data_IF_176707940135
#
_entry.id   IF_176707940135
#
_cell.length_a   1.000
_cell.length_b   1.000
_cell.length_c   1.000
_cell.angle_alpha   90.00
_cell.angle_beta   90.00
_cell.angle_gamma   90.00
#
_symmetry.space_group_name_H-M   'P 1'
#
loop_
_entity.id
_entity.type
_entity.pdbx_description
1 polymer ?
#
# COMPACT_ATOMS: atom_id res chain seq x y z
N UNK A 1 49.36 0.92 40.32
CA UNK A 1 48.73 0.61 38.82
C UNK A 1 47.73 0.23 39.04
N UNK A 2 46.60 1.53 38.44
CA UNK A 2 45.43 0.48 38.59
C UNK A 2 44.58 0.69 36.92
N UNK A 3 44.69 -0.07 36.64
CA UNK A 3 44.17 -0.18 35.05
C UNK A 3 42.68 -0.09 35.21
N UNK A 4 42.54 1.01 35.31
CA UNK A 4 40.85 1.63 34.46
C UNK A 4 40.63 0.87 32.98
N UNK A 5 40.06 -0.15 33.04
CA UNK A 5 39.36 -0.61 31.67
C UNK A 5 37.65 0.18 31.90
N UNK A 6 38.02 1.04 30.86
CA UNK A 6 36.80 1.30 30.49
C UNK A 6 36.10 0.54 29.44
N UNK A 7 34.67 -0.22 30.29
CA UNK A 7 34.05 -0.92 29.30
C UNK A 7 33.03 -0.31 27.87
N UNK A 8 33.43 -0.10 26.94
CA UNK A 8 32.78 0.20 25.96
C UNK A 8 31.38 -0.55 25.95
N UNK A 9 30.32 0.14 26.48
CA UNK A 9 28.90 -0.08 26.38
C UNK A 9 28.49 0.12 24.76
N UNK A 10 28.48 -1.02 24.73
CA UNK A 10 27.93 -1.38 22.66
C UNK A 10 26.52 -0.93 23.14
N UNK A 11 25.77 0.00 22.86
CA UNK A 11 24.35 0.22 22.61
C UNK A 11 23.89 -1.21 21.73
N UNK A 12 23.49 -2.26 21.71
CA UNK A 12 22.62 -2.82 20.79
C UNK A 12 21.45 -2.27 20.46
N UNK A 13 21.58 -1.03 19.37
CA UNK A 13 20.40 -0.41 18.48
C UNK A 13 19.62 -2.13 18.12
N UNK A 14 18.85 -2.36 18.91
CA UNK A 14 17.58 -3.44 18.30
C UNK A 14 16.51 -3.14 17.82
N UNK A 15 16.86 -2.63 16.53
CA UNK A 15 16.08 -2.33 15.44
C UNK A 15 15.06 -3.64 15.48
N UNK A 16 14.07 -2.85 16.20
CA UNK A 16 12.66 -3.84 16.15
C UNK A 16 12.30 -3.73 15.21
N UNK A 17 12.92 -4.84 14.03
CA UNK A 17 12.68 -5.18 12.79
C UNK A 17 10.89 -5.55 13.15
N UNK A 18 10.27 -4.73 12.36
CA UNK A 18 8.62 -4.63 12.49
C UNK A 18 8.79 -6.11 11.36
N UNK A 19 8.83 -7.15 11.76
CA UNK A 19 8.17 -8.41 11.36
C UNK A 19 6.86 -8.11 10.68
N UNK A 20 6.34 -7.94 9.81
CA UNK A 20 5.55 -8.31 9.08
C UNK A 20 4.88 -9.64 8.92
N UNK A 21 4.24 -9.80 9.96
CA UNK A 21 3.99 -11.08 10.20
C UNK A 21 2.52 -11.28 9.37
N UNK A 22 2.42 -11.98 8.22
CA UNK A 22 1.16 -12.06 7.42
C UNK A 22 0.03 -13.01 8.77
N UNK A 23 -0.51 -12.14 9.26
CA UNK A 23 -1.98 -13.27 10.31
C UNK A 23 -2.18 -14.32 8.98
N UNK A 24 -2.14 -15.73 10.04
CA UNK A 24 -2.91 -16.78 9.01
C UNK A 24 -4.51 -16.75 8.58
N UNK A 25 -5.04 -15.47 8.88
CA UNK A 25 -6.36 -15.26 8.84
C UNK A 25 -6.80 -14.34 7.78
N UNK A 26 -5.90 -14.08 6.75
CA UNK A 26 -6.18 -12.94 6.30
C UNK A 26 -7.07 -13.49 4.51
N UNK A 27 -7.63 -12.52 4.57
CA UNK A 27 -8.48 -13.13 2.44
C UNK A 27 -7.93 -12.27 1.62
N UNK A 28 -7.97 -12.68 0.43
CA UNK A 28 -7.26 -11.68 -0.49
C UNK A 28 -8.08 -10.31 -0.71
N UNK A 29 -9.31 -10.69 0.14
CA UNK A 29 -10.02 -8.94 -0.32
C UNK A 29 -9.80 -8.39 0.65
N UNK A 30 -8.89 -8.20 1.65
CA UNK A 30 -8.12 -7.32 2.86
C UNK A 30 -7.13 -6.81 2.96
N UNK A 31 -5.98 -7.95 1.85
CA UNK A 31 -4.73 -7.32 1.08
C UNK A 31 -5.47 -6.03 0.28
N UNK A 32 -6.18 -6.79 -1.04
CA UNK A 32 -6.41 -5.78 -2.01
C UNK A 32 -6.82 -4.75 -1.46
N UNK A 33 -8.03 -4.84 0.02
CA UNK A 33 -8.36 -2.98 0.11
C UNK A 33 -7.16 -2.24 0.79
N UNK A 34 -5.68 -3.04 1.54
CA UNK A 34 -4.50 -2.55 1.48
C UNK A 34 -4.07 -1.61 0.74
N UNK A 35 -3.94 -2.45 -0.41
CA UNK A 35 -3.31 -2.17 -1.40
C UNK A 35 -4.17 -1.11 -1.84
N UNK A 36 -5.47 -1.36 -2.57
CA UNK A 36 -6.35 0.42 -3.05
C UNK A 36 -6.01 1.61 -1.90
N UNK A 37 -5.97 1.36 -0.41
CA UNK A 37 -5.45 2.35 0.28
C UNK A 37 -4.34 2.88 0.01
N UNK A 38 -3.69 2.10 -0.25
CA UNK A 38 -2.32 2.56 -0.25
C UNK A 38 -1.93 3.13 -1.85
N UNK A 39 -2.63 2.84 -2.31
CA UNK A 39 -2.40 3.98 -3.89
C UNK A 39 -3.63 5.23 -3.91
N UNK A 40 -4.62 4.96 -3.00
CA UNK A 40 -5.22 5.65 -3.07
C UNK A 40 -4.34 7.22 -1.51
N UNK A 41 -3.62 6.58 -1.03
CA UNK A 41 -2.42 7.20 0.05
C UNK A 41 -1.59 7.73 -1.36
N UNK A 42 -1.46 7.67 -2.62
CA UNK A 42 -0.66 8.15 -3.31
C UNK A 42 0.47 7.73 -3.80
N UNK A 43 0.83 6.15 -2.91
CA UNK A 43 2.03 5.59 -3.21
C UNK A 43 2.86 5.78 -4.62
N UNK A 44 2.15 5.81 -5.55
CA UNK A 44 2.40 6.20 -6.61
C UNK A 44 3.41 7.60 -7.27
N UNK A 45 3.21 8.77 -6.17
CA UNK A 45 3.13 10.05 -6.21
C UNK A 45 4.48 10.36 -5.77
N UNK A 46 5.76 10.75 -6.05
CA UNK A 46 7.05 11.30 -5.63
C UNK A 46 6.92 12.20 -4.06
N UNK A 47 5.73 13.21 -4.44
CA UNK A 47 5.19 14.01 -3.34
C UNK A 47 4.89 13.39 -1.92
N UNK A 48 4.14 12.26 -2.00
CA UNK A 48 3.75 11.07 -1.35
C UNK A 48 4.65 10.56 -0.58
N UNK A 49 5.70 10.12 -0.92
CA UNK A 49 6.68 9.38 -0.26
C UNK A 49 6.77 9.44 1.14
N UNK A 50 7.11 10.51 1.93
CA UNK A 50 6.89 11.01 3.18
C UNK A 50 5.70 11.15 3.91
N UNK A 51 4.26 11.03 3.29
CA UNK A 51 2.84 10.97 3.15
C UNK A 51 2.52 10.42 4.48
N UNK A 52 1.97 11.46 5.56
CA UNK A 52 1.35 10.10 6.55
C UNK A 52 -0.13 9.74 6.60
N UNK A 53 0.01 9.70 5.02
CA UNK A 53 -0.70 8.29 4.60
C UNK A 53 -0.46 7.20 4.04
N UNK A 54 0.75 7.46 3.95
CA UNK A 54 1.49 5.78 3.60
C UNK A 54 2.35 5.50 5.03
N UNK A 55 2.18 5.79 5.87
CA UNK A 55 2.37 5.76 7.16
C UNK A 55 2.23 3.96 7.24
N UNK A 56 3.49 3.13 7.50
CA UNK A 56 3.15 1.55 7.75
C UNK A 56 2.50 1.01 8.78
N UNK A 57 2.29 1.72 9.97
CA UNK A 57 1.24 1.70 11.04
C UNK A 57 -0.11 1.61 10.41
N UNK A 58 -0.23 2.38 9.43
CA UNK A 58 -1.81 1.82 8.62
C UNK A 58 -1.84 0.72 7.84
N UNK A 59 -0.72 0.15 7.48
CA UNK A 59 -0.66 -0.92 6.41
C UNK A 59 -0.14 -2.27 6.96
N UNK A 60 -1.24 -3.26 8.06
CA UNK A 60 -0.82 -4.50 8.36
C UNK A 60 -0.76 -5.51 7.78
N UNK A 61 -1.32 -5.51 6.44
CA UNK A 61 -0.54 -6.65 5.45
C UNK A 61 0.14 -6.51 4.08
N UNK A 62 0.71 -4.88 3.77
CA UNK A 62 1.97 -4.04 2.89
C UNK A 62 3.14 -4.24 3.65
N UNK A 63 4.07 -4.06 3.06
CA UNK A 63 5.43 -3.41 3.09
C UNK A 63 5.04 -2.48 2.68
N UNK A 64 4.75 -1.30 2.83
CA UNK A 64 4.90 0.29 2.33
C UNK A 64 6.46 0.87 1.24
N UNK A 65 6.47 0.49 -0.06
CA UNK A 65 7.33 1.49 -0.24
C UNK A 65 6.93 1.88 -1.48
N UNK A 66 7.67 2.69 -1.58
CA UNK A 66 7.47 3.33 -3.11
C UNK A 66 9.08 3.38 -4.18
N UNK A 67 8.40 2.43 -5.19
CA UNK A 67 9.29 2.34 -6.31
C UNK A 67 9.36 3.22 -7.31
N UNK A 68 9.85 4.05 -7.50
CA UNK A 68 9.83 5.26 -8.59
C UNK A 68 10.48 5.13 -9.68
N UNK A 69 11.29 3.52 -9.73
CA UNK A 69 11.84 3.64 -10.74
C UNK A 69 11.61 2.88 -12.04
N UNK A 70 10.31 3.45 -12.58
CA UNK A 70 9.56 3.25 -13.86
C UNK A 70 8.04 4.08 -14.26
N UNK A 71 7.19 4.00 -13.14
CA UNK A 71 5.81 4.01 -13.02
C UNK A 71 5.34 5.16 -12.44
N UNK A 72 6.17 6.15 -12.19
CA UNK A 72 5.59 7.50 -11.32
C UNK A 72 4.62 8.47 -12.46
N UNK A 73 3.64 8.26 -11.40
CA UNK A 73 2.33 9.62 -11.57
C UNK A 73 2.56 11.20 -11.53
N UNK A 74 2.95 11.54 -12.16
CA UNK A 74 2.79 13.42 -12.19
C UNK A 74 1.68 14.06 -11.98
N UNK A 75 0.15 13.18 -12.18
CA UNK A 75 -0.99 14.26 -11.66
C UNK A 75 -2.10 13.24 -10.81
N UNK A 76 -2.58 13.82 -10.18
CA UNK A 76 -4.15 13.32 -9.77
C UNK A 76 -4.96 13.56 -10.56
N UNK A 77 -5.24 12.09 -11.15
CA UNK A 77 -6.37 12.21 -12.01
C UNK A 77 -7.70 12.63 -11.45
N UNK A 78 -8.32 12.29 -10.49
CA UNK A 78 -9.54 12.33 -9.28
C UNK A 78 -8.93 12.22 -8.15
N UNK A 79 -9.95 12.83 -7.34
CA UNK A 79 -10.35 12.96 -5.80
C UNK A 79 -10.99 11.90 -5.00
N UNK A 80 -10.69 11.29 -4.00
CA UNK A 80 -11.65 10.51 -3.22
C UNK A 80 -12.23 11.14 -1.99
N UNK A 81 -13.07 11.64 -1.74
CA UNK A 81 -13.34 12.21 -0.62
C UNK A 81 -13.46 11.46 1.13
N UNK A 82 -13.97 10.12 1.08
CA UNK A 82 -13.43 9.29 2.28
C UNK A 82 -13.29 7.81 1.56
N UNK A 83 -12.64 7.28 2.78
CA UNK A 83 -11.96 5.88 2.11
C UNK A 83 -13.02 5.10 2.45
N UNK A 84 -14.02 5.38 2.97
CA UNK A 84 -15.62 4.92 3.01
C UNK A 84 -16.50 4.65 1.78
N UNK A 85 -16.18 5.63 0.84
CA UNK A 85 -16.68 5.79 -0.25
C UNK A 85 -15.81 4.21 -1.26
N UNK A 86 -15.33 3.97 -1.00
CA UNK A 86 -14.73 2.85 -1.68
C UNK A 86 -15.33 1.14 -0.85
N UNK A 87 -15.53 0.30 -2.56
CA UNK A 87 -15.86 -0.49 -2.32
C UNK A 87 -15.67 -1.74 -2.64
N UNK A 88 -15.14 -2.67 -2.07
CA UNK A 88 -14.55 -3.92 -3.33
C UNK A 88 -15.63 -4.99 -3.90
N UNK A 89 -15.74 -5.00 -5.07
CA UNK A 89 -17.16 -5.34 -5.70
C UNK A 89 -16.74 -6.87 -6.14
N UNK A 90 -15.41 -7.22 -6.69
CA UNK A 90 -15.25 -8.68 -6.73
C UNK A 90 -13.48 -8.69 -6.86
N UNK A 91 -13.06 -9.80 -6.11
CA UNK A 91 -11.93 -10.29 -5.79
C UNK A 91 -11.93 -12.08 -6.35
N UNK A 92 -11.22 -12.32 -7.63
CA UNK A 92 -11.03 -13.37 -8.52
C UNK A 92 -9.36 -13.88 -8.42
N UNK A 93 -9.05 -14.99 -8.52
CA UNK A 93 -8.09 -15.14 -8.87
C UNK A 93 -8.19 -15.58 -10.00
N UNK A 94 -6.27 -14.98 -10.54
CA UNK A 94 -6.45 -15.26 -12.20
C UNK A 94 -5.50 -15.75 -12.21
N UNK A 95 -4.57 -16.74 -11.51
CA UNK A 95 -3.45 -17.49 -11.43
C UNK A 95 -3.13 -17.94 -10.52
N UNK A 96 -3.58 -19.40 -10.31
CA UNK A 96 -3.18 -20.09 -9.35
C UNK A 96 -1.66 -20.89 -8.88
N UNK A 97 -0.99 -20.65 -9.72
CA UNK A 97 0.78 -20.65 -9.90
C UNK A 97 1.43 -19.48 -9.15
N UNK A 98 0.93 -18.70 -9.26
CA UNK A 98 1.48 -17.37 -8.65
C UNK A 98 0.25 -16.80 -7.82
N UNK A 99 -0.58 -17.59 -7.42
CA UNK A 99 -1.49 -16.83 -6.45
C UNK A 99 -1.79 -14.95 -6.58
N UNK A 100 -1.93 -15.16 -8.09
CA UNK A 100 -2.48 -13.94 -8.93
C UNK A 100 -3.91 -13.35 -8.81
N UNK A 101 -4.15 -12.38 -8.12
CA UNK A 101 -5.65 -12.06 -8.09
C UNK A 101 -6.22 -10.71 -8.97
N UNK A 102 -7.43 -10.74 -8.99
CA UNK A 102 -7.57 -9.22 -9.44
C UNK A 102 -8.92 -8.60 -8.58
N UNK A 103 -8.34 -7.19 -8.33
CA UNK A 103 -9.82 -7.14 -7.38
C UNK A 103 -10.36 -5.52 -8.02
N UNK A 104 -11.78 -5.89 -8.27
CA UNK A 104 -12.68 -4.79 -8.81
C UNK A 104 -13.32 -3.67 -7.83
N UNK A 105 -13.04 -3.00 -7.71
CA UNK A 105 -13.95 -1.86 -6.76
C UNK A 105 -14.42 -0.66 -7.22
N UNK A 106 -15.82 -0.37 -6.95
CA UNK A 106 -15.73 1.21 -6.84
C UNK A 106 -15.80 2.16 -5.56
N UNK A 107 -15.43 3.15 -6.69
CA UNK A 107 -15.63 4.35 -5.35
C UNK A 107 -16.28 5.84 -6.06
N UNK A 108 -16.59 6.62 -5.54
CA UNK A 108 -16.99 8.02 -5.29
C UNK A 108 -16.04 8.69 -5.62
N UNK A 109 -15.89 9.32 -6.66
CA UNK A 109 -14.43 10.57 -6.85
C UNK A 109 -15.46 11.58 -7.29
N UNK A 110 -14.84 12.72 -6.72
CA UNK A 110 -14.99 13.94 -7.35
C UNK A 110 -14.29 14.24 -8.53
N UNK A 111 -15.09 14.91 -10.05
CA UNK A 111 -13.93 14.96 -10.90
C UNK A 111 -13.26 16.20 -11.26
N UNK A 112 -12.04 16.27 -10.73
CA UNK A 112 -11.65 17.57 -10.97
C UNK A 112 -11.71 18.69 -12.46
N UNK A 113 -11.73 17.97 -13.40
CA UNK A 113 -12.18 18.91 -14.35
C UNK A 113 -13.62 19.27 -14.51
N UNK A 114 -14.50 18.29 -14.21
CA UNK A 114 -15.98 19.14 -13.93
C UNK A 114 -16.40 19.45 -12.88
N UNK A 115 -15.72 19.06 -11.32
CA UNK A 115 -15.90 18.81 -10.11
C UNK A 115 -17.69 18.08 -9.79
N UNK A 116 -18.06 17.37 -10.52
CA UNK A 116 -19.33 16.72 -10.49
C UNK A 116 -18.47 15.37 -9.54
N UNK A 117 -19.54 14.74 -9.03
CA UNK A 117 -19.73 13.68 -8.08
C UNK A 117 -19.68 12.36 -8.97
N UNK A 118 -19.13 11.64 -9.23
CA UNK A 118 -19.45 10.43 -10.34
C UNK A 118 -19.07 9.02 -9.50
N UNK A 119 -20.06 7.70 -8.98
CA UNK A 119 -19.05 6.85 -9.06
C UNK A 119 -18.30 6.05 -10.27
N UNK A 120 -17.20 6.08 -9.93
CA UNK A 120 -16.16 4.64 -11.13
C UNK A 120 -16.03 3.50 -10.51
N UNK A 121 -15.16 2.33 -11.71
CA UNK A 121 -15.23 1.51 -11.33
C UNK A 121 -13.83 1.14 -11.84
N UNK A 122 -12.91 0.91 -11.17
CA UNK A 122 -11.63 0.19 -11.53
C UNK A 122 -11.20 -1.09 -10.43
N UNK A 123 -9.91 -1.88 -11.26
CA UNK A 123 -9.36 -2.95 -10.88
C UNK A 123 -7.94 -2.52 -10.32
N UNK A 124 -7.36 -3.47 -9.47
CA UNK A 124 -6.09 -3.67 -8.98
C UNK A 124 -5.46 -5.01 -8.96
N UNK A 125 -4.64 -5.58 -9.99
CA UNK A 125 -3.96 -6.71 -9.72
C UNK A 125 -2.66 -6.89 -8.87
N UNK A 126 -2.59 -7.83 -8.62
CA UNK A 126 -2.18 -8.08 -7.36
C UNK A 126 -1.65 -9.72 -6.87
N UNK A 127 -0.45 -10.11 -6.07
CA UNK A 127 0.16 -11.42 -5.83
C UNK A 127 -0.48 -11.35 -4.56
N UNK A 128 -0.12 -12.91 -3.97
CA UNK A 128 0.01 -13.29 -2.68
C UNK A 128 1.47 -14.06 -2.55
N UNK A 129 2.39 -13.45 -1.60
CA UNK A 129 3.53 -14.24 -1.22
C UNK A 129 2.92 -15.69 -0.24
N UNK A 130 3.59 -16.72 -0.35
CA UNK A 130 2.88 -17.82 0.07
C UNK A 130 4.03 -18.53 1.09
N UNK A 131 4.81 -17.96 1.08
CA UNK A 131 6.25 -18.23 2.11
C UNK A 131 6.64 -17.10 2.94
N UNK A 132 6.84 -17.94 4.48
CA UNK A 132 7.25 -17.04 5.28
C UNK A 132 8.20 -16.22 5.17
N UNK A 133 9.36 -16.41 4.28
CA UNK A 133 10.40 -15.69 4.22
C UNK A 133 10.15 -14.00 3.21
N UNK A 134 9.27 -14.30 1.93
CA UNK A 134 8.73 -13.03 1.40
C UNK A 134 8.00 -12.72 2.56
N UNK A 135 6.88 -13.29 3.56
CA UNK A 135 6.41 -12.44 4.23
C UNK A 135 7.18 -11.25 5.13
N UNK A 136 8.28 -11.83 5.22
CA UNK A 136 9.22 -10.90 6.27
C UNK A 136 9.95 -9.15 5.13
N UNK A 137 9.87 -10.11 4.11
CA UNK A 137 10.54 -8.85 3.75
C UNK A 137 9.54 -8.50 2.97
N UNK A 138 8.75 -8.40 2.33
CA UNK A 138 7.62 -7.99 1.44
C UNK A 138 6.13 -8.22 1.86
N UNK A 139 5.95 -8.30 2.85
CA UNK A 139 4.90 -8.25 3.15
C UNK A 139 4.29 -9.25 2.09
N UNK A 140 2.34 -9.30 2.64
CA UNK A 140 1.85 -10.09 1.88
C UNK A 140 1.45 -10.43 0.60
N UNK A 141 1.96 -9.59 -0.42
CA UNK A 141 1.78 -9.15 -1.60
C UNK A 141 2.10 -7.99 -2.00
N UNK A 142 2.22 -7.73 -3.48
CA UNK A 142 2.65 -7.24 -4.27
C UNK A 142 2.25 -6.52 -5.34
N UNK A 143 1.49 -5.83 -5.71
CA UNK A 143 0.92 -4.92 -6.60
C UNK A 143 1.43 -5.32 -8.21
N UNK A 144 1.12 -5.70 -9.19
CA UNK A 144 1.49 -6.00 -10.50
C UNK A 144 0.59 -5.30 -11.69
N UNK A 145 -0.22 -4.64 -11.44
CA UNK A 145 -0.99 -3.78 -12.45
C UNK A 145 -1.64 -2.94 -11.30
N UNK A 146 -1.60 -1.29 -11.04
CA UNK A 146 -1.90 -0.20 -10.91
C UNK A 146 -3.49 0.15 -11.13
N UNK A 147 -4.19 0.82 -10.44
CA UNK A 147 -5.29 1.17 -11.10
C UNK A 147 -5.28 1.94 -12.22
N UNK A 148 -6.15 2.00 -13.01
CA UNK A 148 -6.44 2.73 -14.51
C UNK A 148 -5.80 4.51 -14.12
N UNK A 149 -6.32 5.11 -13.16
CA UNK A 149 -6.62 6.59 -12.77
C UNK A 149 -6.11 6.77 -11.41
N UNK A 150 -5.06 7.46 -11.53
CA UNK A 150 -4.22 7.99 -9.98
C UNK A 150 -5.32 9.06 -9.14
N UNK A 151 -5.80 7.87 -7.94
CA UNK A 151 -6.85 8.39 -7.62
C UNK A 151 -6.34 8.43 -5.86
N UNK A 152 -6.47 9.55 -5.42
CA UNK A 152 -5.72 10.28 -4.37
C UNK A 152 -7.47 10.67 -3.24
N UNK A 153 -7.14 9.98 -2.06
CA UNK A 153 -8.12 10.64 -0.64
C UNK A 153 -7.25 12.17 -0.55
N UNK A 154 -8.36 12.92 -0.72
CA UNK A 154 -8.30 14.63 -0.34
C UNK A 154 -7.36 14.87 0.89
N UNK A 155 -7.78 14.04 1.38
CA UNK A 155 -6.56 14.29 2.96
C UNK A 155 -5.34 13.67 2.71
N UNK A 156 -4.64 13.29 1.65
CA UNK A 156 -3.96 12.78 1.14
C UNK A 156 -3.09 13.44 -0.10
N UNK A 157 -3.99 15.03 -0.67
CA UNK A 157 -3.52 15.83 -1.58
C UNK A 157 -1.82 15.94 -1.21
N UNK A 158 -0.88 15.91 -2.39
CA UNK A 158 0.54 16.54 -1.96
C UNK A 158 0.55 18.03 -1.85
N UNK A 159 1.59 18.68 -1.01
CA UNK A 159 1.01 20.30 -0.55
C UNK A 159 1.64 21.11 -1.15
#
# INVERSE_FOLDING_TARGET
MKKSLSLIIGILFSANAFALSCPSSKTPKDVAMDMIRAELGGIVLEENAESDCLDQKKFPHLLIQSDFSNDEATKVDAVVKHLEDVKIIKVELTSKETHSYKAIFEVKIKDEKTGIYATTTDKIRFFLYTDKENHKVFGCGGVTEHPSKVMVLKSCLPK
#
